data_IF_705525179806
#
_entry.id   IF_705525179806
#
_cell.length_a   1.000
_cell.length_b   1.000
_cell.length_c   1.000
_cell.angle_alpha   90.00
_cell.angle_beta   90.00
_cell.angle_gamma   90.00
#
_symmetry.space_group_name_H-M   'P 1'
#
loop_
_entity.id
_entity.type
_entity.pdbx_description
1 polymer ?
#
# COMPACT_ATOMS: atom_id res chain seq x y z
N UNK A 1 -0.43 -40.06 -4.51
CA UNK A 1 0.19 -39.19 -5.23
C UNK A 1 -1.01 -37.97 -4.43
N UNK A 2 -1.12 -37.23 -3.90
CA UNK A 2 -2.07 -36.39 -3.33
C UNK A 2 -1.67 -35.14 -4.40
N UNK A 3 -3.06 -34.45 -5.00
CA UNK A 3 -2.33 -33.12 -5.95
C UNK A 3 -2.67 -32.10 -4.94
N UNK A 4 -1.34 -31.29 -4.24
CA UNK A 4 -1.73 -30.09 -4.08
C UNK A 4 -2.71 -29.09 -4.33
N UNK A 5 -2.92 -28.15 -3.82
CA UNK A 5 -4.07 -27.13 -4.29
C UNK A 5 -3.53 -26.43 -4.95
N UNK A 6 -3.82 -26.07 -6.27
CA UNK A 6 -3.85 -25.21 -7.37
C UNK A 6 -3.76 -23.84 -7.35
N UNK A 7 -4.43 -23.39 -5.78
CA UNK A 7 -4.82 -22.18 -5.58
C UNK A 7 -3.74 -20.94 -5.54
N UNK A 8 -2.65 -21.71 -5.28
CA UNK A 8 -1.05 -20.46 -5.19
C UNK A 8 -0.17 -20.38 -6.34
N UNK A 9 -0.38 -21.64 -7.21
CA UNK A 9 0.57 -21.54 -8.42
C UNK A 9 0.98 -20.47 -8.97
N UNK A 10 0.01 -19.63 -9.81
CA UNK A 10 -0.23 -18.44 -10.64
C UNK A 10 0.76 -17.29 -9.91
N UNK A 11 1.37 -16.64 -10.08
CA UNK A 11 2.41 -15.49 -10.12
C UNK A 11 1.31 -14.35 -10.11
N UNK A 12 0.14 -14.49 -10.72
CA UNK A 12 -1.35 -13.08 -10.12
C UNK A 12 -2.18 -13.34 -9.18
N UNK A 13 -2.41 -14.79 -8.70
CA UNK A 13 -3.28 -15.53 -7.72
C UNK A 13 -2.11 -15.17 -6.49
N UNK A 14 -0.97 -15.07 -5.94
CA UNK A 14 -0.33 -14.60 -5.00
C UNK A 14 -0.36 -12.85 -4.71
N UNK A 15 -0.52 -12.09 -5.93
CA UNK A 15 -0.22 -10.86 -6.17
C UNK A 15 -1.69 -10.21 -5.71
N UNK A 16 -3.14 -11.15 -6.28
CA UNK A 16 -4.08 -10.44 -6.11
C UNK A 16 -4.71 -10.92 -4.44
N UNK A 17 -4.01 -11.80 -3.74
CA UNK A 17 -3.83 -11.83 -2.60
C UNK A 17 -3.08 -10.70 -1.37
N UNK A 18 -1.90 -10.59 -2.30
CA UNK A 18 -1.02 -9.35 -1.48
C UNK A 18 -1.60 -8.05 -0.99
N UNK A 19 -2.12 -7.86 -2.99
CA UNK A 19 -3.27 -6.46 -3.03
C UNK A 19 -4.10 -6.37 -2.22
N UNK A 20 -5.11 -7.75 -1.91
CA UNK A 20 -6.65 -7.55 -0.87
C UNK A 20 -5.94 -7.29 0.64
N UNK A 21 -4.60 -7.74 1.13
CA UNK A 21 -3.87 -7.51 2.28
C UNK A 21 -3.70 -5.72 2.28
N UNK A 22 -3.28 -5.41 1.38
CA UNK A 22 -2.83 -3.89 1.20
C UNK A 22 -4.05 -3.31 1.42
N UNK A 23 -5.40 -3.70 0.59
CA UNK A 23 -6.41 -3.15 0.94
C UNK A 23 -7.13 -2.74 2.13
N UNK A 24 -7.26 -3.97 2.53
CA UNK A 24 -7.60 -4.03 4.22
C UNK A 24 -6.14 -2.93 5.10
N UNK A 25 -5.86 -3.36 5.02
CA UNK A 25 -4.27 -2.19 5.59
C UNK A 25 -4.80 -0.57 5.62
N UNK A 26 -5.10 -0.09 3.85
CA UNK A 26 -5.90 1.13 3.28
C UNK A 26 -6.87 1.46 3.92
N UNK A 27 -8.03 0.22 3.85
CA UNK A 27 -9.04 0.97 4.64
C UNK A 27 -8.96 1.08 6.41
N UNK A 28 -8.41 0.37 7.15
CA UNK A 28 -8.13 0.77 8.53
C UNK A 28 -7.67 1.58 8.50
N UNK A 29 -6.47 2.25 7.57
CA UNK A 29 -5.47 3.89 8.00
C UNK A 29 -6.87 5.23 7.08
N UNK A 30 -7.86 5.21 6.21
CA UNK A 30 -8.60 5.73 6.10
C UNK A 30 -9.80 6.09 7.08
N UNK A 31 -10.24 5.04 7.61
CA UNK A 31 -10.79 4.51 8.96
C UNK A 31 -10.60 5.38 10.08
N UNK A 32 -9.14 5.36 10.53
CA UNK A 32 -8.40 6.15 11.80
C UNK A 32 -7.99 7.63 10.92
N UNK A 33 -8.02 7.66 10.11
CA UNK A 33 -8.10 9.11 9.28
C UNK A 33 -9.16 10.02 9.62
N UNK A 34 -10.00 9.45 9.21
CA UNK A 34 -11.64 9.99 8.99
C UNK A 34 -11.88 10.15 10.73
N UNK A 35 -11.76 9.46 11.52
CA UNK A 35 -12.03 9.69 13.07
C UNK A 35 -11.20 10.59 13.87
N UNK A 36 -9.78 10.83 13.05
CA UNK A 36 -9.30 11.79 13.33
C UNK A 36 -9.31 13.06 12.50
N UNK A 37 -10.12 13.06 11.65
CA UNK A 37 -10.60 14.70 10.89
C UNK A 37 -12.17 14.63 11.83
N UNK A 38 -13.07 14.07 11.65
CA UNK A 38 -13.94 14.00 12.54
C UNK A 38 -13.81 14.77 13.83
N UNK A 39 -12.45 14.38 14.98
CA UNK A 39 -12.13 15.12 16.22
C UNK A 39 -11.84 16.64 15.45
N UNK A 40 -11.38 17.00 14.50
CA UNK A 40 -11.27 18.37 14.05
C UNK A 40 -10.04 18.84 14.71
N UNK A 41 -9.61 20.03 15.35
CA UNK A 41 -8.77 21.29 15.55
C UNK A 41 -6.91 20.84 15.00
N UNK A 42 -6.25 21.43 15.60
CA UNK A 42 -4.80 21.36 15.32
C UNK A 42 -4.03 19.90 14.93
N UNK A 43 -4.42 19.03 15.91
CA UNK A 43 -4.37 17.68 15.36
C UNK A 43 -4.73 16.87 13.81
N UNK A 44 -5.93 17.63 13.45
CA UNK A 44 -6.47 17.38 12.14
C UNK A 44 -5.93 17.83 10.76
N UNK A 45 -5.70 19.19 11.02
CA UNK A 45 -4.74 19.53 10.04
C UNK A 45 -3.16 19.26 10.30
N UNK A 46 -2.43 18.89 10.98
CA UNK A 46 -1.24 18.46 10.69
C UNK A 46 -1.40 17.09 9.97
N UNK A 47 -2.29 16.29 10.62
CA UNK A 47 -2.62 15.04 9.79
C UNK A 47 -2.77 14.71 8.19
N UNK A 48 -3.69 16.38 7.94
CA UNK A 48 -4.06 16.68 6.48
C UNK A 48 -2.29 16.55 5.92
N UNK A 49 -1.66 17.43 6.39
CA UNK A 49 -0.79 17.76 5.76
C UNK A 49 0.60 16.77 5.42
N UNK A 50 0.50 15.96 6.49
CA UNK A 50 1.02 15.04 6.61
C UNK A 50 0.58 13.55 5.56
N UNK A 51 -0.60 13.80 5.44
CA UNK A 51 -1.22 12.44 4.40
C UNK A 51 -0.78 13.28 2.89
N UNK A 52 -0.48 14.08 2.34
CA UNK A 52 -0.20 14.65 1.31
C UNK A 52 1.42 14.52 1.38
N UNK A 53 2.04 14.88 2.06
CA UNK A 53 3.93 14.39 1.99
C UNK A 53 4.06 13.31 2.06
N UNK A 54 3.25 12.27 2.93
CA UNK A 54 3.27 10.76 2.26
C UNK A 54 2.73 10.36 0.99
N UNK A 55 1.96 10.59 0.57
CA UNK A 55 1.45 10.71 -0.76
C UNK A 55 2.63 11.15 -1.89
N UNK A 56 2.99 12.26 -2.06
CA UNK A 56 4.14 12.55 -2.57
C UNK A 56 5.02 11.86 -3.01
N UNK A 57 5.42 11.52 -1.27
CA UNK A 57 6.79 10.78 -1.22
C UNK A 57 6.73 9.59 -1.69
N UNK A 58 5.31 8.94 -1.80
CA UNK A 58 5.10 7.25 -2.57
C UNK A 58 5.16 7.53 -3.86
N UNK A 59 4.58 8.32 -4.22
CA UNK A 59 5.05 8.66 -5.57
C UNK A 59 6.40 8.63 -6.56
N UNK A 60 6.94 9.57 -5.89
CA UNK A 60 8.37 9.87 -6.26
C UNK A 60 9.07 8.02 -6.02
N UNK A 61 8.62 7.74 -4.93
CA UNK A 61 9.40 6.62 -4.41
C UNK A 61 9.22 5.34 -5.65
N UNK A 62 7.81 5.01 -5.81
CA UNK A 62 7.24 4.15 -7.10
C UNK A 62 8.10 4.99 -8.28
N UNK A 63 8.06 5.84 -8.61
CA UNK A 63 8.92 6.88 -9.91
C UNK A 63 10.22 6.58 -10.26
N UNK A 64 10.44 6.76 -9.04
CA UNK A 64 12.11 6.58 -9.10
C UNK A 64 12.47 4.83 -9.37
N UNK A 65 11.75 3.99 -8.60
CA UNK A 65 11.84 2.37 -8.53
C UNK A 65 11.57 1.99 -9.76
N UNK A 66 10.65 2.27 -11.00
CA UNK A 66 10.41 1.79 -12.14
C UNK A 66 10.77 2.94 -13.08
N UNK A 67 11.72 3.82 -12.92
CA UNK A 67 12.85 4.20 -13.58
C UNK A 67 13.99 4.08 -14.02
N UNK A 68 14.77 2.85 -13.03
CA UNK A 68 15.53 2.30 -12.98
C UNK A 68 15.45 1.17 -14.12
N UNK A 69 13.95 0.50 -14.58
CA UNK A 69 13.82 -0.19 -15.81
C UNK A 69 14.21 -1.73 -15.11
N UNK A 70 14.22 -2.06 -13.61
CA UNK A 70 14.52 -3.48 -13.12
C UNK A 70 12.76 -4.13 -13.17
N UNK A 71 11.95 -3.30 -13.50
CA UNK A 71 10.78 -4.05 -13.41
C UNK A 71 10.16 -3.99 -14.89
N UNK A 72 11.18 -5.12 -16.05
CA UNK A 72 10.54 -5.37 -17.41
C UNK A 72 9.37 -6.33 -17.89
N UNK A 73 8.30 -6.59 -16.59
CA UNK A 73 7.24 -7.12 -17.18
C UNK A 73 5.84 -6.77 -16.22
N UNK A 74 4.90 -6.10 -16.71
CA UNK A 74 3.79 -5.69 -16.17
C UNK A 74 3.26 -6.60 -14.89
N UNK A 75 3.59 -7.65 -14.68
CA UNK A 75 3.63 -8.18 -13.10
C UNK A 75 4.74 -7.84 -12.50
N UNK A 76 5.83 -7.49 -12.86
CA UNK A 76 7.06 -6.94 -12.12
C UNK A 76 6.88 -5.95 -11.49
N UNK A 77 6.38 -4.91 -12.31
CA UNK A 77 5.76 -3.65 -12.10
C UNK A 77 4.70 -3.51 -10.96
N UNK A 78 3.63 -4.16 -11.32
CA UNK A 78 2.46 -4.75 -10.27
C UNK A 78 2.81 -4.82 -8.93
N UNK A 79 3.79 -5.63 -8.80
CA UNK A 79 4.25 -6.13 -7.46
C UNK A 79 5.20 -5.11 -6.88
N UNK A 80 5.95 -4.54 -7.78
CA UNK A 80 6.68 -3.36 -7.25
C UNK A 80 5.99 -2.06 -6.62
N UNK A 81 5.03 -2.16 -7.48
CA UNK A 81 4.17 -1.23 -6.96
C UNK A 81 2.96 -1.45 -5.50
N UNK A 82 2.78 -2.66 -5.38
CA UNK A 82 2.41 -3.49 -3.87
C UNK A 82 3.36 -3.19 -3.09
N UNK A 83 4.19 -3.55 -3.28
CA UNK A 83 5.31 -3.73 -2.28
C UNK A 83 6.28 -2.08 -1.87
N UNK A 84 5.80 -1.35 -2.94
CA UNK A 84 6.31 0.12 -2.15
C UNK A 84 4.96 0.31 -1.83
N UNK A 85 3.90 0.37 -1.87
CA UNK A 85 2.65 1.32 -1.47
C UNK A 85 2.46 0.65 -0.46
N UNK A 86 2.68 -0.80 -0.07
CA UNK A 86 2.66 -1.97 1.20
C UNK A 86 3.02 -1.19 2.52
N UNK A 87 4.44 -1.05 1.91
CA UNK A 87 5.51 -0.92 3.03
C UNK A 87 4.79 0.82 4.25
N UNK A 88 4.65 1.73 2.94
CA UNK A 88 4.03 2.68 3.00
C UNK A 88 2.84 2.90 4.17
N UNK A 89 1.67 1.87 3.41
CA UNK A 89 0.01 1.67 4.23
C UNK A 89 0.63 0.94 5.24
N UNK A 90 1.44 -0.15 5.92
CA UNK A 90 1.61 -0.70 7.13
C UNK A 90 1.99 0.09 8.01
N UNK A 91 3.43 0.84 7.57
CA UNK A 91 4.12 2.00 8.50
C UNK A 91 2.80 3.15 9.05
N UNK A 92 1.57 3.60 8.09
CA UNK A 92 0.45 4.32 8.75
C UNK A 92 -0.16 3.86 9.42
N UNK A 93 -0.97 2.43 9.05
CA UNK A 93 -1.47 1.77 10.11
C UNK A 93 -1.06 1.91 11.28
N UNK A 94 0.35 1.16 11.64
CA UNK A 94 1.09 1.04 12.74
C UNK A 94 0.95 2.29 13.47
N UNK A 95 1.18 3.24 12.76
CA UNK A 95 1.24 5.11 13.50
C UNK A 95 -0.36 5.72 14.57
N UNK A 96 -1.47 5.08 13.31
CA UNK A 96 -2.72 5.42 13.34
C UNK A 96 -3.08 4.66 14.13
N UNK A 97 -3.09 3.48 14.80
CA UNK A 97 -3.74 2.52 15.12
C UNK A 97 -2.99 0.81 15.35
#
# INVERSE_FOLDING_TARGET
MARSPRVLSDPWSRLMFDASLLWADAGAVMMFRGWRMMAGGPAAAREAERMLSEKVQAGFELAGALATGKAATPHAVARKAISTYGKRVRANRKRLG
#
